data_IF_547597002835
#
_entry.id   IF_547597002835
#
_cell.length_a   1.000
_cell.length_b   1.000
_cell.length_c   1.000
_cell.angle_alpha   90.00
_cell.angle_beta   90.00
_cell.angle_gamma   90.00
#
_symmetry.space_group_name_H-M   'P 1'
#
loop_
_entity.id
_entity.type
_entity.pdbx_description
1 polymer ?
#
# COMPACT_ATOMS: atom_id res chain seq x y z
N UNK A 1 -63.79 -6.28 -82.05
CA UNK A 1 -61.93 -6.11 -82.89
C UNK A 1 -61.25 -5.18 -82.20
N UNK A 2 -60.47 -5.23 -81.91
CA UNK A 2 -59.79 -4.29 -80.94
C UNK A 2 -58.24 -4.65 -80.97
N UNK A 3 -57.46 -3.87 -81.81
CA UNK A 3 -56.11 -3.92 -82.45
C UNK A 3 -55.02 -3.49 -80.88
N UNK A 4 -54.26 -4.00 -80.23
CA UNK A 4 -53.23 -3.96 -79.28
C UNK A 4 -51.77 -3.83 -80.12
N UNK A 5 -51.56 -2.58 -79.85
CA UNK A 5 -50.38 -2.22 -80.17
C UNK A 5 -49.21 -1.98 -79.31
N UNK A 6 -48.63 -3.00 -79.64
CA UNK A 6 -47.32 -3.04 -78.54
C UNK A 6 -46.17 -1.87 -78.59
N UNK A 7 -46.17 -1.27 -77.93
CA UNK A 7 -44.75 -0.57 -77.47
C UNK A 7 -43.39 -1.27 -76.72
N UNK A 8 -42.35 -1.71 -77.93
CA UNK A 8 -41.42 -1.83 -77.07
C UNK A 8 -40.12 -0.96 -76.76
N UNK A 9 -40.38 -0.48 -75.75
CA UNK A 9 -39.30 0.49 -74.58
C UNK A 9 -37.90 -0.33 -74.59
N UNK A 10 -37.11 -0.01 -75.24
CA UNK A 10 -35.07 -0.25 -75.39
C UNK A 10 -34.77 0.72 -73.94
N UNK A 11 -34.63 0.18 -73.15
CA UNK A 11 -34.26 0.33 -72.04
C UNK A 11 -32.22 -0.22 -72.04
N UNK A 12 -31.74 1.06 -72.61
CA UNK A 12 -30.38 1.56 -72.63
C UNK A 12 -29.74 1.87 -71.23
N UNK A 13 -29.26 0.50 -70.95
CA UNK A 13 -28.27 0.21 -69.56
C UNK A 13 -26.84 0.55 -69.98
N UNK A 14 -27.14 2.12 -69.23
CA UNK A 14 -25.27 2.58 -68.90
C UNK A 14 -25.02 1.97 -68.04
N UNK A 15 -23.70 1.49 -68.58
CA UNK A 15 -22.39 1.40 -67.49
C UNK A 15 -22.06 2.12 -67.07
N UNK A 16 -22.58 3.09 -65.81
CA UNK A 16 -20.80 3.96 -65.24
C UNK A 16 -20.20 3.05 -64.62
N UNK A 17 -19.13 2.89 -65.49
CA UNK A 17 -17.56 2.21 -64.25
C UNK A 17 -17.63 3.35 -63.28
N UNK A 18 -17.61 2.79 -62.07
CA UNK A 18 -16.99 3.46 -61.15
C UNK A 18 -15.67 3.58 -60.71
N UNK A 19 -14.54 3.67 -60.91
CA UNK A 19 -13.39 3.83 -60.80
C UNK A 19 -12.86 4.06 -59.56
N UNK A 20 -13.56 2.85 -58.54
CA UNK A 20 -13.19 2.84 -56.89
C UNK A 20 -11.40 3.80 -57.30
N UNK A 21 -10.99 5.02 -57.06
CA UNK A 21 -9.90 5.33 -56.40
C UNK A 21 -9.54 4.68 -55.34
N UNK A 22 -8.38 3.53 -55.37
CA UNK A 22 -7.93 3.31 -54.45
C UNK A 22 -7.31 3.95 -53.39
N UNK A 23 -7.70 4.12 -52.03
CA UNK A 23 -7.14 4.72 -50.85
C UNK A 23 -5.79 4.69 -50.76
N UNK A 24 -4.88 5.33 -50.31
CA UNK A 24 -3.31 4.66 -50.26
C UNK A 24 -3.38 4.33 -49.20
N UNK A 25 -3.04 3.03 -48.82
CA UNK A 25 -2.57 1.95 -47.92
C UNK A 25 -1.62 2.88 -47.57
N UNK A 26 -2.33 3.16 -46.38
CA UNK A 26 -0.54 3.83 -44.95
C UNK A 26 -0.04 2.59 -44.79
N UNK A 27 1.15 2.10 -45.17
CA UNK A 27 1.78 1.12 -44.50
C UNK A 27 2.02 1.78 -43.10
N UNK A 28 1.37 1.17 -42.43
CA UNK A 28 1.94 1.53 -40.85
C UNK A 28 3.75 1.39 -40.92
N UNK A 29 4.34 2.69 -40.80
CA UNK A 29 5.39 2.30 -40.57
C UNK A 29 5.70 1.50 -39.47
N UNK A 30 5.80 0.01 -39.08
CA UNK A 30 6.64 -0.85 -37.85
C UNK A 30 7.90 0.23 -37.20
N UNK A 31 7.46 0.56 -36.15
CA UNK A 31 8.46 1.52 -35.05
C UNK A 31 9.47 0.57 -35.37
N UNK A 32 10.96 1.04 -35.83
CA UNK A 32 12.05 0.39 -35.28
C UNK A 32 12.29 -0.44 -33.84
N UNK A 33 12.83 -1.54 -33.55
CA UNK A 33 12.85 -1.88 -32.21
C UNK A 33 14.05 -0.80 -31.02
N UNK A 34 13.42 0.09 -30.21
CA UNK A 34 14.16 0.46 -29.64
C UNK A 34 15.06 -0.63 -28.39
N UNK A 35 15.72 -0.55 -28.17
CA UNK A 35 16.71 -1.15 -26.95
C UNK A 35 15.94 -0.75 -25.69
N UNK A 36 15.60 -1.92 -24.60
CA UNK A 36 15.01 -1.80 -23.92
C UNK A 36 15.94 -1.35 -22.65
N UNK A 37 17.00 -1.29 -23.15
CA UNK A 37 18.00 -0.82 -21.99
C UNK A 37 18.97 0.69 -22.51
N UNK A 38 17.82 0.97 -23.65
CA UNK A 38 18.50 2.42 -24.94
C UNK A 38 19.92 2.50 -25.04
N UNK A 39 20.51 0.70 -25.15
CA UNK A 39 21.42 -0.10 -25.93
C UNK A 39 21.32 -1.12 -26.22
N UNK A 40 21.83 -1.46 -27.85
CA UNK A 40 21.96 -2.77 -27.90
C UNK A 40 22.97 -3.96 -27.09
N UNK A 41 23.06 -4.74 -25.99
CA UNK A 41 23.75 -5.15 -25.45
C UNK A 41 24.44 -6.45 -25.83
N UNK A 42 23.76 -7.07 -26.97
CA UNK A 42 24.40 -8.53 -28.02
C UNK A 42 25.14 -8.38 -28.81
N UNK A 43 26.04 -7.22 -28.47
CA UNK A 43 27.50 -6.67 -28.73
C UNK A 43 28.57 -6.72 -28.11
N UNK A 44 28.22 -6.67 -26.77
CA UNK A 44 29.07 -6.83 -26.18
C UNK A 44 29.23 -7.61 -24.68
N UNK A 45 30.38 -7.69 -24.21
CA UNK A 45 30.65 -8.47 -22.73
C UNK A 45 29.79 -8.14 -21.62
N UNK A 46 29.25 -8.81 -21.30
CA UNK A 46 28.72 -8.72 -19.52
C UNK A 46 29.36 -9.05 -18.38
N UNK A 47 29.89 -8.50 -17.57
CA UNK A 47 30.04 -9.18 -15.87
C UNK A 47 28.89 -8.15 -15.26
N UNK A 48 28.12 -9.17 -14.42
CA UNK A 48 27.60 -8.91 -12.73
C UNK A 48 28.04 -8.80 -11.58
N UNK A 49 27.69 -8.75 -11.14
CA UNK A 49 27.98 -7.86 -10.07
C UNK A 49 26.82 -7.48 -8.73
N UNK A 50 27.73 -7.39 -7.89
CA UNK A 50 26.99 -6.52 -6.37
C UNK A 50 27.26 -5.49 -6.06
N UNK A 51 26.83 -4.69 -5.46
CA UNK A 51 27.57 -3.67 -4.23
C UNK A 51 27.47 -4.11 -2.92
N UNK A 52 28.87 -3.91 -2.68
CA UNK A 52 29.58 -4.31 -1.53
C UNK A 52 28.95 -2.93 -0.36
N UNK A 53 29.19 -3.72 1.00
CA UNK A 53 29.23 -2.81 2.08
C UNK A 53 30.48 -1.98 2.14
N UNK A 54 29.82 -0.52 2.38
CA UNK A 54 30.77 0.46 2.08
C UNK A 54 31.43 1.14 0.74
N UNK A 55 31.18 0.35 -0.29
CA UNK A 55 31.56 0.83 -1.38
C UNK A 55 30.47 2.19 -2.01
N UNK A 56 31.45 2.91 -2.70
CA UNK A 56 30.80 4.45 -2.82
C UNK A 56 31.04 4.26 -4.91
N UNK A 57 30.12 5.42 -5.34
CA UNK A 57 30.22 5.24 -6.53
C UNK A 57 31.53 4.80 -7.37
N UNK A 58 32.48 5.78 -7.22
CA UNK A 58 33.63 6.38 -7.32
C UNK A 58 34.53 5.12 -7.65
N UNK A 59 34.49 4.39 -6.34
CA UNK A 59 34.77 3.15 -6.12
C UNK A 59 34.19 2.26 -6.66
N UNK A 60 32.96 1.55 -6.96
CA UNK A 60 32.66 1.09 -7.98
C UNK A 60 33.20 0.80 -9.51
N UNK A 61 32.96 2.55 -10.08
CA UNK A 61 33.35 2.23 -11.22
C UNK A 61 34.66 2.60 -11.70
N UNK A 62 35.61 2.89 -10.76
CA UNK A 62 37.20 2.26 -10.52
C UNK A 62 37.13 0.98 -11.00
N UNK A 63 36.77 0.38 -10.37
CA UNK A 63 37.23 -1.08 -10.00
C UNK A 63 36.20 -1.96 -11.06
N UNK A 64 35.89 -1.35 -12.14
CA UNK A 64 34.71 -1.59 -13.22
C UNK A 64 36.40 -1.30 -14.46
N UNK A 65 36.59 -0.63 -13.85
CA UNK A 65 38.04 -0.31 -15.27
C UNK A 65 37.84 1.24 -15.44
N UNK A 66 37.19 1.73 -14.77
CA UNK A 66 37.28 3.70 -15.32
C UNK A 66 38.42 4.54 -14.51
N UNK A 67 38.63 5.24 -15.09
CA UNK A 67 39.68 6.10 -14.31
C UNK A 67 39.55 6.84 -13.33
N UNK A 68 39.64 7.23 -12.67
CA UNK A 68 39.62 8.24 -11.06
C UNK A 68 38.79 9.74 -12.15
N UNK A 69 39.46 10.08 -12.76
CA UNK A 69 38.94 11.26 -13.33
C UNK A 69 37.14 11.22 -14.61
N UNK A 70 37.40 10.06 -15.33
CA UNK A 70 36.37 9.20 -15.52
C UNK A 70 35.02 9.24 -14.62
N UNK A 71 35.32 8.56 -13.76
CA UNK A 71 34.08 8.12 -12.73
C UNK A 71 33.41 9.75 -11.93
N UNK A 72 34.80 10.66 -11.85
CA UNK A 72 34.57 11.74 -11.43
C UNK A 72 33.34 12.82 -12.25
N UNK A 73 33.79 12.52 -14.11
CA UNK A 73 33.11 13.18 -14.20
C UNK A 73 31.52 12.76 -14.68
N UNK A 74 31.90 11.53 -14.65
CA UNK A 74 30.40 10.29 -14.62
C UNK A 74 29.54 10.93 -13.54
N UNK A 75 30.23 11.18 -12.10
CA UNK A 75 29.72 11.55 -11.02
C UNK A 75 28.67 12.61 -11.24
N UNK A 76 29.54 13.63 -11.94
CA UNK A 76 28.88 15.21 -12.05
C UNK A 76 27.59 14.95 -12.93
N UNK A 77 27.72 14.42 -14.17
CA UNK A 77 26.62 14.33 -14.94
C UNK A 77 25.59 13.29 -14.06
N UNK A 78 25.43 12.83 -13.40
CA UNK A 78 24.65 12.24 -12.37
C UNK A 78 23.71 13.50 -11.64
N UNK A 79 23.71 14.46 -11.22
CA UNK A 79 23.88 15.55 -10.45
C UNK A 79 21.48 16.13 -10.31
N UNK A 80 20.49 15.52 -11.14
CA UNK A 80 19.44 15.44 -11.48
C UNK A 80 18.82 14.28 -11.53
N UNK A 81 19.38 13.49 -12.05
CA UNK A 81 18.54 11.63 -12.21
C UNK A 81 18.68 11.00 -10.65
N UNK A 82 19.85 10.51 -10.45
CA UNK A 82 20.52 9.88 -9.72
C UNK A 82 21.23 10.40 -8.40
N UNK A 83 20.99 10.38 -7.15
CA UNK A 83 21.51 10.72 -5.88
C UNK A 83 22.28 9.14 -6.08
N UNK A 84 23.78 9.44 -5.78
CA UNK A 84 24.92 8.34 -6.11
C UNK A 84 24.96 7.62 -4.12
N UNK A 85 25.01 8.39 -3.55
CA UNK A 85 24.76 8.17 -1.88
C UNK A 85 23.81 7.10 -1.88
N UNK A 86 22.63 6.92 -2.90
CA UNK A 86 21.20 5.83 -2.67
C UNK A 86 21.71 4.78 -2.74
N UNK A 87 22.90 4.47 -3.78
CA UNK A 87 23.86 3.30 -3.55
C UNK A 87 23.35 1.73 -2.80
N UNK A 88 22.79 0.78 -2.55
CA UNK A 88 22.38 0.04 -1.93
C UNK A 88 23.17 -0.51 -1.67
N UNK A 89 24.03 -1.58 -0.58
CA UNK A 89 24.71 -3.09 -0.73
C UNK A 89 23.66 -3.80 -0.71
N UNK A 90 24.33 -4.94 -1.36
CA UNK A 90 23.38 -5.66 -2.08
C UNK A 90 22.87 -5.66 -3.15
N UNK A 91 22.44 -4.50 -4.08
CA UNK A 91 21.81 -4.53 -5.03
C UNK A 91 22.83 -4.81 -6.48
N UNK A 92 22.53 -5.40 -7.43
CA UNK A 92 23.30 -5.91 -8.75
C UNK A 92 23.41 -5.22 -9.50
N UNK A 93 24.25 -4.98 -10.11
CA UNK A 93 24.86 -4.44 -11.13
C UNK A 93 25.08 -4.96 -12.69
N UNK A 94 25.30 -4.65 -14.11
CA UNK A 94 25.54 -5.46 -15.27
C UNK A 94 26.31 -4.48 -15.50
N UNK A 95 27.86 -5.09 -16.00
CA UNK A 95 28.34 -3.88 -16.15
C UNK A 95 29.34 -4.84 -17.63
N UNK A 96 29.13 -3.88 -18.99
CA UNK A 96 29.07 -4.16 -20.29
C UNK A 96 30.18 -3.39 -20.91
N UNK A 97 31.05 -4.79 -21.68
CA UNK A 97 32.49 -3.83 -22.38
C UNK A 97 32.62 -4.34 -23.38
N UNK A 98 33.21 -3.53 -24.41
CA UNK A 98 33.89 -3.33 -25.49
C UNK A 98 35.22 -3.64 -25.52
N UNK A 99 35.77 -5.05 -26.25
CA UNK A 99 37.39 -4.75 -26.19
C UNK A 99 37.66 -4.12 -25.04
N UNK A 100 37.28 -5.02 -23.93
CA UNK A 100 37.70 -4.61 -22.28
C UNK A 100 37.63 -3.11 -22.01
N UNK A 101 37.03 -2.38 -22.61
CA UNK A 101 36.68 -0.93 -21.71
C UNK A 101 35.19 -0.99 -21.58
N UNK A 102 34.99 -0.72 -20.60
CA UNK A 102 33.66 -0.53 -20.02
C UNK A 102 32.64 0.56 -20.94
N UNK A 103 31.61 0.27 -21.29
CA UNK A 103 30.73 1.03 -21.78
C UNK A 103 30.00 1.51 -21.04
N UNK A 104 28.85 0.83 -20.44
CA UNK A 104 27.73 0.97 -19.52
C UNK A 104 27.59 -0.26 -18.43
N UNK A 105 27.23 0.42 -17.62
CA UNK A 105 26.97 -0.32 -16.28
C UNK A 105 25.49 0.41 -15.94
N UNK A 106 24.94 -0.92 -15.84
CA UNK A 106 23.08 -1.04 -15.45
C UNK A 106 23.21 -1.54 -13.85
N UNK A 107 22.70 -0.53 -13.17
CA UNK A 107 22.40 -0.48 -11.58
C UNK A 107 21.19 -0.82 -11.06
N UNK A 108 20.80 -1.53 -10.99
CA UNK A 108 19.71 -2.23 -10.39
C UNK A 108 18.84 -2.35 -9.33
N UNK A 109 18.47 -0.85 -8.72
CA UNK A 109 17.62 -0.20 -7.65
C UNK A 109 16.48 -0.88 -6.92
N UNK A 110 16.34 -1.65 -7.95
CA UNK A 110 14.62 -2.82 -7.34
C UNK A 110 14.58 -3.59 -8.30
N UNK A 111 13.19 -4.03 -8.02
CA UNK A 111 13.07 -5.50 -9.01
C UNK A 111 12.70 -5.07 -10.82
N UNK A 112 12.17 -3.32 -10.08
CA UNK A 112 12.02 -2.63 -11.76
C UNK A 112 13.12 -1.65 -12.17
N UNK A 113 13.20 -0.95 -11.13
CA UNK A 113 14.05 0.41 -11.03
C UNK A 113 15.62 -0.17 -11.58
N UNK A 114 15.99 0.44 -12.90
CA UNK A 114 17.27 0.36 -13.66
C UNK A 114 17.18 1.99 -14.05
N UNK A 115 19.30 1.73 -13.26
CA UNK A 115 19.47 3.20 -13.92
C UNK A 115 20.42 2.69 -14.87
N UNK A 116 20.87 3.44 -15.97
CA UNK A 116 21.81 3.28 -17.16
C UNK A 116 22.82 3.83 -16.77
N UNK A 117 24.21 3.50 -16.68
CA UNK A 117 25.24 4.78 -16.71
C UNK A 117 26.16 4.86 -17.94
N UNK A 118 25.95 5.51 -18.68
CA UNK A 118 27.35 5.66 -20.18
C UNK A 118 28.54 5.97 -19.84
N UNK A 119 29.69 5.17 -19.51
CA UNK A 119 30.80 5.39 -19.49
C UNK A 119 31.83 5.70 -20.23
N UNK A 120 31.77 6.08 -21.30
CA UNK A 120 32.48 6.87 -22.23
C UNK A 120 31.56 8.72 -22.52
N UNK A 121 32.62 9.40 -22.97
CA UNK A 121 32.42 10.73 -23.52
C UNK A 121 31.22 10.47 -24.56
N UNK A 122 30.24 11.37 -24.45
CA UNK A 122 29.81 12.10 -23.62
C UNK A 122 29.21 11.24 -22.30
N UNK A 123 29.92 11.47 -21.18
CA UNK A 123 28.89 11.01 -19.86
C UNK A 123 27.50 11.22 -19.85
N UNK A 124 26.61 10.20 -19.41
CA UNK A 124 25.15 10.29 -19.44
C UNK A 124 24.26 9.27 -18.49
N UNK A 125 23.27 9.39 -18.03
CA UNK A 125 22.51 7.99 -17.45
C UNK A 125 21.11 8.23 -17.94
N UNK A 126 20.25 7.06 -18.08
CA UNK A 126 19.12 7.47 -17.64
C UNK A 126 18.52 6.25 -16.99
N UNK A 127 17.20 6.51 -16.46
CA UNK A 127 16.35 5.32 -16.35
C UNK A 127 15.86 4.43 -17.35
N UNK A 128 15.76 3.01 -17.11
CA UNK A 128 15.54 1.92 -18.37
C UNK A 128 14.76 0.82 -17.15
N UNK A 129 13.56 1.33 -16.64
CA UNK A 129 12.73 0.24 -15.73
C UNK A 129 12.37 -1.05 -16.69
N UNK A 130 12.35 -1.85 -16.12
CA UNK A 130 11.61 -3.29 -16.35
C UNK A 130 10.52 -3.23 -16.84
N UNK A 131 9.44 -3.29 -17.82
CA UNK A 131 8.60 -3.87 -18.11
C UNK A 131 7.88 -4.91 -17.05
N UNK A 132 6.63 -4.68 -16.62
CA UNK A 132 5.61 -4.85 -15.65
C UNK A 132 4.50 -5.10 -16.38
N UNK A 133 3.99 -6.18 -15.90
CA UNK A 133 2.77 -6.65 -16.54
C UNK A 133 1.97 -6.79 -14.73
N UNK A 134 0.34 -6.27 -15.29
CA UNK A 134 -0.81 -5.91 -14.13
C UNK A 134 -1.32 -7.33 -14.50
N UNK A 135 -1.49 -8.21 -13.90
CA UNK A 135 -2.37 -8.94 -13.59
C UNK A 135 -3.80 -9.11 -12.65
N UNK A 136 -4.67 -9.46 -12.89
CA UNK A 136 -5.92 -9.56 -11.55
C UNK A 136 -5.84 -11.21 -11.32
N UNK A 137 -5.47 -11.26 -10.00
CA UNK A 137 -6.18 -12.48 -9.35
C UNK A 137 -7.22 -12.84 -8.77
N UNK A 138 -7.26 -13.84 -8.60
CA UNK A 138 -8.81 -14.05 -7.04
C UNK A 138 -7.93 -14.89 -6.54
N UNK A 139 -8.37 -15.06 -4.69
CA UNK A 139 -7.92 -15.92 -3.71
C UNK A 139 -8.84 -16.31 -2.80
N UNK A 140 -9.27 -17.69 -3.10
CA UNK A 140 -10.33 -18.12 -2.30
C UNK A 140 -9.88 -19.01 -0.91
N UNK A 141 -9.91 -18.42 0.25
CA UNK A 141 -9.31 -19.34 1.44
C UNK A 141 -10.28 -19.40 2.58
N UNK A 142 -10.00 -20.60 3.21
CA UNK A 142 -10.74 -21.30 4.45
C UNK A 142 -9.66 -21.82 4.84
N UNK A 143 -10.37 -20.66 6.15
CA UNK A 143 -8.98 -20.84 7.82
C UNK A 143 -9.00 -21.83 8.31
N UNK A 144 -7.82 -22.89 8.52
CA UNK A 144 -7.85 -23.93 9.01
C UNK A 144 -6.86 -23.89 10.34
N UNK A 145 -5.67 -23.13 10.50
CA UNK A 145 -5.00 -22.81 11.39
C UNK A 145 -4.67 -21.24 12.03
N UNK A 146 -4.73 -20.89 10.67
CA UNK A 146 -4.17 -18.82 10.81
C UNK A 146 -4.48 -18.31 9.17
N UNK A 147 -4.85 -17.05 9.49
CA UNK A 147 -4.86 -15.99 8.11
C UNK A 147 -3.13 -16.48 7.19
N UNK A 148 -2.27 -16.15 8.15
CA UNK A 148 -1.21 -15.95 7.82
C UNK A 148 -0.70 -17.56 6.92
N UNK A 149 -0.89 -18.36 7.76
CA UNK A 149 -0.35 -20.06 7.20
C UNK A 149 -1.77 -20.21 6.23
N UNK A 150 -2.55 -20.37 6.10
CA UNK A 150 -3.74 -20.83 5.02
C UNK A 150 -3.53 -19.62 4.32
N UNK A 151 -3.54 -18.62 4.12
CA UNK A 151 -3.40 -17.59 2.66
C UNK A 151 -1.97 -17.92 1.90
N UNK A 152 -0.62 -17.89 2.91
CA UNK A 152 0.13 -18.42 2.11
C UNK A 152 0.52 -20.01 0.88
N UNK A 153 -0.39 -20.59 2.45
CA UNK A 153 -0.86 -22.54 1.00
C UNK A 153 -1.12 -22.32 0.01
N UNK A 154 -2.34 -21.19 0.12
CA UNK A 154 -2.75 -20.35 -1.39
C UNK A 154 -2.45 -19.59 -2.49
N UNK A 155 -0.90 -19.54 -2.05
CA UNK A 155 -0.27 -18.48 -2.74
C UNK A 155 -0.08 -17.18 -2.94
N UNK A 156 -1.04 -16.68 -1.97
CA UNK A 156 -0.78 -15.55 -1.33
C UNK A 156 -0.18 -14.75 -1.11
N UNK A 157 0.63 -13.64 -1.56
CA UNK A 157 1.38 -13.15 -0.96
C UNK A 157 1.56 -12.28 0.66
N UNK A 158 2.23 -12.29 1.07
CA UNK A 158 2.26 -10.88 2.61
C UNK A 158 1.54 -10.10 2.06
N UNK A 159 1.81 -9.60 1.06
CA UNK A 159 1.81 -8.19 1.06
C UNK A 159 0.04 -7.98 0.80
N UNK A 160 -0.39 -9.50 0.38
CA UNK A 160 -2.13 -9.33 0.34
C UNK A 160 -2.67 -9.43 1.74
N UNK A 161 -2.15 -10.04 2.58
CA UNK A 161 -2.57 -10.53 3.90
C UNK A 161 -2.59 -8.96 4.34
N UNK A 162 -1.26 -7.97 4.58
CA UNK A 162 -0.86 -6.79 5.50
C UNK A 162 -2.35 -6.05 4.36
N UNK A 163 -2.57 -6.34 3.58
CA UNK A 163 -3.73 -5.53 3.08
C UNK A 163 -4.80 -5.68 3.34
N UNK A 164 -5.61 -7.22 3.38
CA UNK A 164 -6.49 -7.12 4.20
C UNK A 164 -6.83 -7.05 5.72
N UNK A 165 -5.72 -7.12 6.59
CA UNK A 165 -5.44 -6.72 7.47
C UNK A 165 -5.68 -5.34 7.67
N UNK A 166 -5.59 -4.69 6.87
CA UNK A 166 -5.50 -3.07 7.07
C UNK A 166 -6.49 -2.77 6.47
N UNK A 167 -7.82 -3.44 5.35
CA UNK A 167 -9.13 -3.57 5.20
C UNK A 167 -10.18 -3.58 6.17
N UNK A 168 -10.06 -4.85 6.85
CA UNK A 168 -10.77 -5.02 7.98
C UNK A 168 -10.16 -5.01 8.82
N UNK A 169 -9.32 -4.15 9.33
CA UNK A 169 -8.91 -4.24 10.53
C UNK A 169 -10.26 -3.25 11.67
N UNK A 170 -10.80 -2.91 11.47
CA UNK A 170 -11.97 -2.61 12.25
C UNK A 170 -13.55 -3.36 12.03
N UNK A 171 -13.80 -4.22 11.32
CA UNK A 171 -14.51 -5.15 10.95
C UNK A 171 -14.38 -6.84 11.50
N UNK A 172 -13.40 -6.69 11.15
CA UNK A 172 -12.91 -8.41 11.53
C UNK A 172 -11.95 -8.11 12.65
N UNK A 173 -12.19 -9.51 13.17
CA UNK A 173 -10.97 -9.83 14.32
C UNK A 173 -10.08 -10.90 14.10
N UNK A 174 -8.84 -10.45 13.58
CA UNK A 174 -8.10 -11.32 13.24
C UNK A 174 -7.39 -12.21 13.95
N UNK A 175 -7.32 -11.91 15.14
CA UNK A 175 -6.96 -12.82 16.55
C UNK A 175 -8.31 -13.82 17.14
N UNK A 176 -9.29 -13.59 16.96
CA UNK A 176 -10.38 -14.38 16.60
C UNK A 176 -10.85 -15.11 15.67
N UNK A 177 -10.02 -15.31 14.84
CA UNK A 177 -10.50 -16.27 13.68
C UNK A 177 -10.94 -17.97 13.96
N UNK A 178 -11.62 -18.26 13.51
CA UNK A 178 -11.83 -18.94 13.73
C UNK A 178 -11.81 -20.78 12.61
N UNK A 179 -11.74 -21.86 12.93
CA UNK A 179 -12.11 -23.19 11.75
C UNK A 179 -13.06 -22.65 10.58
N UNK A 180 -12.98 -22.52 9.90
CA UNK A 180 -14.15 -22.44 8.77
C UNK A 180 -14.33 -21.08 8.41
N UNK A 181 -13.66 -19.92 8.83
CA UNK A 181 -14.30 -18.52 8.35
C UNK A 181 -13.29 -18.40 6.89
N UNK A 182 -13.69 -18.08 6.30
CA UNK A 182 -13.63 -17.67 4.81
C UNK A 182 -13.18 -16.10 4.37
N UNK A 183 -11.87 -16.02 3.33
CA UNK A 183 -11.80 -15.05 2.71
C UNK A 183 -11.72 -15.20 1.16
N UNK A 184 -12.61 -14.59 0.48
CA UNK A 184 -12.31 -14.68 -1.06
C UNK A 184 -12.43 -13.02 -1.62
N UNK A 185 -11.20 -13.04 -2.36
CA UNK A 185 -10.60 -11.76 -2.83
C UNK A 185 -9.97 -11.49 -4.04
N UNK A 186 -10.58 -10.88 -4.79
CA UNK A 186 -10.41 -10.45 -6.03
C UNK A 186 -8.99 -9.13 -5.86
N UNK A 187 -7.93 -8.99 -6.70
CA UNK A 187 -6.97 -8.25 -6.25
C UNK A 187 -5.97 -7.79 -7.89
N UNK A 188 -5.60 -6.83 -7.92
CA UNK A 188 -4.66 -6.82 -8.54
C UNK A 188 -3.11 -6.89 -7.83
N UNK A 189 -2.05 -7.56 -8.92
CA UNK A 189 -0.78 -7.23 -8.75
C UNK A 189 -0.05 -7.11 -9.66
N UNK A 190 1.47 -5.78 -9.29
CA UNK A 190 2.42 -5.95 -10.52
C UNK A 190 3.08 -7.74 -10.65
N UNK A 191 3.17 -7.38 -11.81
CA UNK A 191 4.40 -8.90 -12.01
C UNK A 191 5.58 -8.32 -12.76
N UNK A 192 6.93 -8.36 -12.82
CA UNK A 192 7.94 -8.00 -13.40
C UNK A 192 9.24 -9.56 -13.61
N UNK A 193 9.09 -9.98 -14.95
CA UNK A 193 9.77 -11.11 -15.22
C UNK A 193 9.21 -12.09 -14.66
N UNK A 194 8.00 -12.63 -14.43
CA UNK A 194 7.15 -13.30 -13.69
C UNK A 194 7.53 -13.26 -12.21
N UNK A 195 7.95 -12.40 -11.65
CA UNK A 195 8.29 -12.29 -10.14
C UNK A 195 7.19 -11.22 -10.02
N UNK A 196 6.44 -11.75 -9.01
CA UNK A 196 5.67 -10.65 -8.17
C UNK A 196 6.58 -9.58 -7.33
N UNK A 197 6.13 -8.27 -7.73
CA UNK A 197 6.67 -6.74 -7.14
C UNK A 197 5.92 -6.40 -6.46
N UNK A 198 4.27 -6.39 -6.21
CA UNK A 198 3.56 -5.68 -5.23
C UNK A 198 2.07 -6.31 -5.78
N UNK A 199 1.57 -6.43 -4.39
CA UNK A 199 -0.17 -6.41 -4.82
C UNK A 199 -0.61 -5.28 -4.94
N UNK A 200 -1.23 -4.20 -5.90
CA UNK A 200 -1.46 -2.61 -6.05
C UNK A 200 -2.98 -2.93 -5.39
N UNK A 201 -3.52 -3.41 -5.63
CA UNK A 201 -5.55 -3.03 -4.99
C UNK A 201 -5.95 -4.41 -4.86
N UNK A 202 -6.40 -4.23 -3.58
CA UNK A 202 -7.64 -5.17 -3.73
C UNK A 202 -9.14 -4.02 -4.43
N UNK A 203 -9.65 -4.86 -5.32
CA UNK A 203 -10.93 -4.39 -6.05
C UNK A 203 -12.39 -5.05 -4.85
N UNK A 204 -12.35 -5.89 -4.67
CA UNK A 204 -13.04 -6.96 -3.60
C UNK A 204 -12.96 -7.95 -3.00
N UNK A 205 -13.10 -7.84 -1.77
CA UNK A 205 -12.99 -9.07 -0.70
C UNK A 205 -14.30 -8.94 0.33
N UNK A 206 -14.25 -10.37 0.52
CA UNK A 206 -15.47 -11.09 1.29
C UNK A 206 -14.91 -11.90 2.41
N UNK A 207 -15.34 -11.20 3.74
CA UNK A 207 -15.26 -12.56 4.72
C UNK A 207 -16.49 -12.72 5.06
N UNK A 208 -16.35 -14.24 5.19
CA UNK A 208 -17.35 -15.20 5.90
C UNK A 208 -17.24 -15.72 7.17
N UNK A 209 -18.23 -15.76 8.22
CA UNK A 209 -17.99 -16.75 9.15
C UNK A 209 -19.61 -16.59 9.65
N UNK A 210 -19.79 -18.18 9.24
CA UNK A 210 -21.10 -18.66 9.68
C UNK A 210 -21.98 -18.06 8.46
N UNK A 211 -23.22 -17.39 8.89
CA UNK A 211 -23.98 -16.62 8.10
C UNK A 211 -23.51 -15.01 7.95
N UNK A 212 -22.93 -14.76 8.81
CA UNK A 212 -22.22 -13.35 8.69
C UNK A 212 -21.42 -13.42 7.26
N UNK A 213 -21.82 -12.58 7.02
CA UNK A 213 -20.79 -11.83 5.55
C UNK A 213 -20.30 -10.37 5.60
N UNK A 214 -19.10 -10.10 5.35
CA UNK A 214 -18.62 -8.75 5.34
C UNK A 214 -18.43 -8.37 4.15
N UNK A 215 -18.56 -7.48 3.23
CA UNK A 215 -17.99 -7.40 2.16
C UNK A 215 -17.39 -6.24 1.91
N UNK A 216 -16.08 -5.89 1.31
CA UNK A 216 -15.18 -4.84 1.09
C UNK A 216 -15.28 -4.32 -0.64
N UNK A 217 -15.94 -3.30 -0.67
CA UNK A 217 -16.14 -3.14 -1.90
C UNK A 217 -14.89 -2.15 -2.45
N UNK A 218 -13.89 -1.91 -3.79
CA UNK A 218 -13.07 -0.54 -3.50
C UNK A 218 -13.68 -0.05 -4.49
N UNK A 219 -14.53 1.29 -4.01
CA UNK A 219 -14.63 2.75 -5.10
C UNK A 219 -14.15 3.94 -4.43
N UNK A 220 -13.14 4.74 -5.09
CA UNK A 220 -12.53 5.80 -4.97
C UNK A 220 -13.43 6.97 -5.57
N UNK A 221 -13.39 7.96 -3.86
CA UNK A 221 -14.69 8.92 -4.37
C UNK A 221 -13.63 10.11 -4.80
N UNK A 222 -12.32 9.85 -5.06
CA UNK A 222 -11.57 11.04 -5.23
C UNK A 222 -11.00 12.17 -3.93
N UNK A 223 -11.63 11.96 -3.08
CA UNK A 223 -11.16 12.68 -1.71
C UNK A 223 -9.77 11.85 -1.29
N UNK A 224 -9.39 10.84 -1.34
CA UNK A 224 -8.58 10.08 -0.28
C UNK A 224 -8.74 9.85 0.73
N UNK A 225 -9.76 9.70 0.69
CA UNK A 225 -9.79 9.15 2.82
C UNK A 225 -10.31 8.28 3.07
N UNK A 226 -11.11 7.54 2.04
CA UNK A 226 -11.61 5.92 1.96
C UNK A 226 -11.91 5.01 0.76
N UNK A 227 -11.51 4.39 0.36
CA UNK A 227 -11.67 3.75 -0.44
C UNK A 227 -12.57 2.08 -0.42
N UNK A 228 -13.09 1.55 0.47
CA UNK A 228 -13.59 0.44 0.67
C UNK A 228 -14.31 0.92 1.84
N UNK A 229 -15.80 0.02 0.56
CA UNK A 229 -16.91 0.40 1.55
C UNK A 229 -17.76 -1.09 0.93
N UNK A 230 -18.47 -1.20 2.90
CA UNK A 230 -19.88 -2.23 2.39
C UNK A 230 -20.85 -1.98 1.42
N UNK A 231 -21.74 -3.41 1.33
CA UNK A 231 -22.95 -3.20 0.23
C UNK A 231 -24.16 -2.20 0.71
N UNK A 232 -24.10 -1.95 1.87
CA UNK A 232 -25.20 -0.69 2.65
C UNK A 232 -24.23 0.96 1.90
N UNK A 233 -23.23 1.08 1.63
CA UNK A 233 -22.11 2.20 1.63
C UNK A 233 -21.96 2.77 2.50
N UNK A 234 -21.36 2.14 3.67
CA UNK A 234 -21.35 2.13 4.59
C UNK A 234 -19.68 2.14 4.73
N UNK A 235 -18.51 2.66 5.69
CA UNK A 235 -17.34 2.70 5.18
C UNK A 235 -16.51 1.73 6.13
N UNK A 236 -15.83 0.77 5.41
CA UNK A 236 -15.40 -0.10 6.21
C UNK A 236 -14.00 0.37 7.78
N UNK A 237 -14.10 1.55 7.21
CA UNK A 237 -12.69 2.21 8.10
C UNK A 237 -14.04 2.89 9.11
N UNK A 238 -13.49 2.72 10.24
CA UNK A 238 -14.36 2.96 11.72
C UNK A 238 -13.32 4.44 12.15
N UNK A 239 -13.99 5.00 12.78
CA UNK A 239 -13.33 6.46 13.45
C UNK A 239 -12.24 6.85 14.40
N UNK A 240 -12.50 4.52 14.51
CA UNK A 240 -11.03 4.65 15.75
C UNK A 240 -10.66 3.23 15.72
N UNK A 241 -9.53 2.96 15.45
CA UNK A 241 -8.36 1.98 15.86
C UNK A 241 -8.64 1.19 17.43
N UNK A 242 -9.30 -0.30 17.27
CA UNK A 242 -9.72 -0.96 18.31
C UNK A 242 -8.59 -0.88 19.44
N UNK A 243 -7.39 -0.74 19.21
CA UNK A 243 -6.00 -0.07 20.01
C UNK A 243 -5.04 0.45 19.33
N UNK A 244 -4.35 1.24 20.25
CA UNK A 244 -3.20 2.07 19.41
C UNK A 244 -2.31 1.21 19.23
N UNK A 245 -1.85 0.05 19.40
CA UNK A 245 -0.41 -0.75 19.48
C UNK A 245 -1.21 -1.86 17.94
N UNK A 246 -0.16 -2.31 16.99
CA UNK A 246 -0.51 -3.24 16.39
C UNK A 246 0.02 -4.51 16.84
N UNK A 247 0.77 -4.69 17.83
CA UNK A 247 0.68 -6.19 18.77
C UNK A 247 0.60 -6.08 20.18
N UNK A 248 -0.36 -6.42 21.35
CA UNK A 248 -0.21 -5.94 22.20
C UNK A 248 -1.16 -7.29 22.91
N UNK A 249 -0.93 -7.01 24.19
CA UNK A 249 -1.17 -8.04 25.93
C UNK A 249 -2.00 -7.26 26.57
N UNK A 250 -3.33 -6.94 26.79
CA UNK A 250 -3.96 -6.35 27.72
C UNK A 250 -3.20 -7.28 28.96
N UNK A 251 -2.81 -6.46 29.84
CA UNK A 251 -1.97 -6.48 31.29
C UNK A 251 -2.53 -6.08 32.50
N UNK A 252 -3.96 -5.12 32.11
CA UNK A 252 -5.20 -4.73 33.14
C UNK A 252 -6.19 -3.81 32.17
N UNK A 253 -7.38 -3.87 32.57
CA UNK A 253 -8.40 -3.76 31.77
C UNK A 253 -8.96 -2.25 32.91
N UNK A 254 -9.85 -1.85 31.85
CA UNK A 254 -10.69 -0.57 32.77
C UNK A 254 -11.53 -1.24 33.94
N UNK A 255 -12.09 -0.38 34.98
CA UNK A 255 -12.59 -0.56 35.99
C UNK A 255 -12.71 0.57 36.82
N UNK A 256 -13.76 0.88 37.19
CA UNK A 256 -14.37 1.74 38.24
C UNK A 256 -13.95 1.24 39.58
N UNK A 257 -13.37 -0.07 40.12
CA UNK A 257 -13.77 -0.17 41.39
C UNK A 257 -12.09 -1.62 41.56
N UNK A 258 -11.17 -0.90 41.07
CA UNK A 258 -10.28 -2.09 41.01
C UNK A 258 -9.56 -2.17 42.24
N UNK A 259 -9.12 -3.16 42.84
CA UNK A 259 -8.41 -3.02 44.05
C UNK A 259 -6.63 -3.07 43.65
N UNK A 260 -6.00 -2.35 44.33
CA UNK A 260 -4.41 -2.38 44.18
C UNK A 260 -3.88 -3.34 44.65
N UNK A 261 -3.34 -4.47 44.14
CA UNK A 261 -2.69 -5.65 44.18
C UNK A 261 -1.49 -5.41 45.46
N UNK A 262 -0.82 -4.41 45.90
CA UNK A 262 -0.03 -4.32 47.00
C UNK A 262 -0.69 -3.50 47.93
N UNK A 263 -1.47 -2.55 48.06
CA UNK A 263 -1.77 -1.37 48.56
C UNK A 263 -3.34 -2.02 49.39
N UNK A 264 -4.08 -2.86 48.73
CA UNK A 264 -5.41 -3.29 48.70
C UNK A 264 -6.48 -2.29 48.65
N UNK A 265 -5.91 -1.31 48.36
CA UNK A 265 -6.82 0.05 48.36
C UNK A 265 -7.83 -0.14 46.99
N UNK A 266 -9.28 0.44 47.00
CA UNK A 266 -9.86 0.62 46.21
C UNK A 266 -9.58 1.87 44.99
N UNK A 267 -9.05 1.58 44.09
CA UNK A 267 -9.14 2.70 42.72
C UNK A 267 -8.77 2.40 41.60
N UNK A 268 -9.73 3.43 41.26
CA UNK A 268 -10.27 3.91 39.56
C UNK A 268 -9.21 3.23 38.32
N UNK A 269 -9.49 2.65 37.75
CA UNK A 269 -8.37 2.59 36.59
C UNK A 269 -9.33 2.42 35.55
N UNK A 270 -9.32 4.42 34.90
CA UNK A 270 -10.10 4.41 33.93
C UNK A 270 -9.59 4.14 32.17
N UNK A 271 -8.26 3.27 31.99
CA UNK A 271 -7.87 3.51 31.28
C UNK A 271 -7.54 1.62 30.69
N UNK A 272 -7.01 1.43 29.73
CA UNK A 272 -6.23 -0.01 29.70
C UNK A 272 -5.45 0.04 29.39
N UNK A 273 -4.73 -0.83 30.12
CA UNK A 273 -2.74 -1.44 30.07
C UNK A 273 -2.65 -2.37 29.08
N UNK A 274 -1.48 -1.84 27.79
CA UNK A 274 -0.97 -2.57 26.91
C UNK A 274 -0.27 -2.89 27.31
N UNK A 275 0.60 -4.78 27.46
CA UNK A 275 2.26 -4.44 28.06
C UNK A 275 2.78 -4.45 26.49
N UNK A 276 3.33 -4.01 26.19
CA UNK A 276 4.50 -3.75 25.15
C UNK A 276 5.63 -3.41 25.67
N UNK A 277 7.00 -4.00 24.73
CA UNK A 277 8.68 -3.66 25.31
C UNK A 277 8.75 -2.22 24.96
N UNK A 278 9.33 -1.55 25.66
CA UNK A 278 10.22 -0.34 25.37
C UNK A 278 10.22 0.02 23.66
N UNK A 279 9.44 1.04 23.02
CA UNK A 279 10.36 1.62 22.00
C UNK A 279 9.21 1.20 21.25
N UNK A 280 8.16 0.57 21.79
CA UNK A 280 7.07 0.13 20.40
C UNK A 280 6.38 0.81 19.99
N UNK A 281 5.79 1.09 18.67
CA UNK A 281 5.40 2.44 18.23
C UNK A 281 3.78 2.90 18.87
N UNK A 282 3.50 3.78 19.10
CA UNK A 282 1.94 3.82 19.70
C UNK A 282 1.72 4.82 18.67
N UNK A 283 0.20 4.69 18.20
CA UNK A 283 -0.45 5.17 17.25
C UNK A 283 -1.54 5.86 17.52
N UNK A 284 -2.11 7.29 16.71
CA UNK A 284 -3.58 7.96 17.34
C UNK A 284 -4.69 6.73 16.69
N UNK A 285 -5.46 6.35 17.59
CA UNK A 285 -6.78 5.49 17.59
C UNK A 285 -7.52 6.12 16.03
N UNK A 286 -7.40 7.46 16.04
CA UNK A 286 -8.17 8.17 15.06
C UNK A 286 -7.84 9.54 14.93
N UNK A 287 -8.14 10.27 13.40
CA UNK A 287 -7.91 11.47 12.95
C UNK A 287 -8.68 12.33 14.64
N UNK A 288 -7.17 13.17 14.50
CA UNK A 288 -7.69 14.28 15.73
C UNK A 288 -6.64 15.68 15.80
N UNK A 289 -6.75 16.58 16.53
CA UNK A 289 -5.63 17.45 16.80
C UNK A 289 -5.19 17.12 18.25
N UNK A 290 -3.85 17.17 18.14
CA UNK A 290 -3.08 17.13 19.73
C UNK A 290 -3.60 17.94 20.44
N UNK A 291 -3.67 17.94 22.05
CA UNK A 291 -4.27 19.15 22.78
C UNK A 291 -2.68 19.41 23.58
N UNK A 292 -2.25 18.14 23.81
CA UNK A 292 -1.35 18.27 25.27
C UNK A 292 -0.15 17.42 24.75
N UNK A 293 1.00 17.61 25.37
CA UNK A 293 2.08 16.46 25.26
C UNK A 293 2.68 17.60 25.93
N UNK A 294 3.18 16.52 27.18
CA UNK A 294 4.02 16.62 28.15
C UNK A 294 3.86 15.61 29.46
N UNK A 295 4.90 16.08 30.44
CA UNK A 295 4.97 14.94 31.71
C UNK A 295 3.81 15.26 32.30
N UNK A 296 3.14 14.32 32.92
CA UNK A 296 1.70 14.77 33.66
C UNK A 296 1.97 14.06 34.93
N UNK A 297 2.96 14.25 35.54
CA UNK A 297 3.72 13.28 36.89
C UNK A 297 3.19 11.99 36.87
N UNK A 298 2.30 11.47 37.71
CA UNK A 298 1.89 9.75 37.99
C UNK A 298 1.94 9.04 36.49
N UNK A 299 1.19 10.17 35.37
CA UNK A 299 0.48 9.07 33.84
C UNK A 299 2.31 9.24 33.17
N UNK A 300 3.45 10.10 33.76
CA UNK A 300 4.64 9.93 33.48
C UNK A 300 4.62 10.99 31.91
N UNK A 301 5.06 10.47 30.76
CA UNK A 301 4.99 11.65 29.41
C UNK A 301 3.71 10.68 28.85
N UNK A 302 3.15 11.75 28.16
CA UNK A 302 1.95 11.49 27.77
C UNK A 302 1.11 12.23 26.90
N UNK A 303 0.43 12.22 25.98
CA UNK A 303 0.05 12.67 24.60
C UNK A 303 -2.12 12.96 24.84
N UNK A 304 -1.58 14.04 24.29
CA UNK A 304 -3.73 14.35 24.52
C UNK A 304 -4.22 14.31 23.41
N UNK A 305 -5.04 13.72 22.56
CA UNK A 305 -5.53 13.81 21.14
C UNK A 305 -7.16 14.04 21.34
N UNK A 306 -7.95 15.26 20.68
CA UNK A 306 -8.94 15.65 20.68
C UNK A 306 -9.77 14.70 18.73
N UNK A 307 -10.47 14.07 18.93
CA UNK A 307 -10.84 13.29 17.93
C UNK A 307 -11.68 14.17 17.15
N UNK A 308 -13.26 14.92 18.12
CA UNK A 308 -13.86 15.60 17.90
C UNK A 308 -14.98 16.35 19.15
N UNK A 309 -15.43 16.49 18.77
CA UNK A 309 -16.75 17.22 20.08
C UNK A 309 -17.07 16.14 21.28
N UNK A 310 -17.25 15.00 21.06
CA UNK A 310 -17.35 13.94 21.87
C UNK A 310 -16.39 13.07 22.34
N UNK A 311 -15.58 12.88 21.44
CA UNK A 311 -14.46 11.71 22.02
C UNK A 311 -12.90 12.46 21.89
N UNK A 312 -12.25 12.26 23.12
CA UNK A 312 -11.11 12.47 23.47
C UNK A 312 -10.12 11.30 23.55
N UNK A 313 -8.81 11.00 24.01
CA UNK A 313 -8.01 9.58 24.04
C UNK A 313 -6.83 10.52 24.87
N UNK A 314 -5.75 9.21 25.71
CA UNK A 314 -4.80 9.38 26.41
C UNK A 314 -3.56 8.74 25.84
N UNK A 315 -2.46 9.07 25.71
CA UNK A 315 -1.70 7.69 26.15
C UNK A 315 -0.57 8.00 26.58
N UNK A 316 -0.09 7.18 27.35
CA UNK A 316 0.48 7.55 28.68
C UNK A 316 1.61 6.65 29.23
N UNK A 317 2.66 6.59 29.71
CA UNK A 317 4.08 5.80 30.06
C UNK A 317 4.97 6.28 29.22
N UNK A 318 4.84 7.19 28.13
CA UNK A 318 5.64 6.92 26.70
C UNK A 318 6.79 7.42 27.17
N UNK A 319 8.26 6.53 26.55
CA UNK A 319 9.24 6.61 26.21
C UNK A 319 10.13 8.06 25.61
N UNK A 320 9.17 8.37 24.69
CA UNK A 320 9.47 9.74 23.94
C UNK A 320 8.32 9.88 22.96
N UNK A 321 7.92 11.07 22.42
CA UNK A 321 7.41 11.25 21.42
C UNK A 321 7.94 11.27 20.25
N UNK A 322 6.47 11.28 19.27
CA UNK A 322 7.18 11.14 17.83
C UNK A 322 7.77 12.22 17.07
N UNK A 323 8.36 12.52 16.35
CA UNK A 323 9.77 13.45 15.98
C UNK A 323 8.96 14.74 15.19
N UNK A 324 8.84 15.69 15.68
CA UNK A 324 8.38 16.95 15.64
C UNK A 324 6.88 17.21 15.75
N UNK A 325 5.90 16.58 16.51
CA UNK A 325 4.60 16.12 17.08
C UNK A 325 4.43 17.63 17.93
N UNK A 326 3.32 18.37 18.16
CA UNK A 326 3.50 19.68 18.36
C UNK A 326 1.71 19.78 19.08
N UNK A 327 1.86 20.20 19.76
CA UNK A 327 0.21 20.91 20.35
C UNK A 327 -0.31 21.50 19.03
N UNK A 328 -1.56 21.07 19.07
CA UNK A 328 -2.17 22.26 17.99
C UNK A 328 -2.27 21.18 16.75
N UNK A 329 -1.56 20.12 16.24
CA UNK A 329 -1.35 19.38 15.00
C UNK A 329 -2.29 18.38 15.17
N UNK A 330 -2.84 18.40 13.60
CA UNK A 330 -3.54 17.31 13.61
C UNK A 330 -2.73 16.29 12.98
N UNK A 331 -3.29 14.91 13.50
CA UNK A 331 -2.41 13.62 12.86
C UNK A 331 -3.63 12.63 12.80
N UNK A 332 -3.15 11.99 11.97
CA UNK A 332 -4.53 10.84 11.06
C UNK A 332 -4.54 9.75 11.88
N UNK A 333 -5.37 8.64 11.65
CA UNK A 333 -5.72 7.96 12.52
C UNK A 333 -4.61 6.65 12.06
N UNK A 334 -3.60 5.90 12.59
CA UNK A 334 -2.41 4.94 12.81
C UNK A 334 -1.20 5.76 12.74
N UNK A 335 -1.61 7.42 12.60
CA UNK A 335 0.10 8.06 12.76
C UNK A 335 0.52 7.57 13.99
N UNK A 336 1.73 7.49 14.10
CA UNK A 336 2.59 7.16 15.27
C UNK A 336 2.95 8.44 16.33
N UNK A 337 2.53 8.58 17.37
CA UNK A 337 2.45 9.78 18.13
C UNK A 337 2.85 10.01 19.39
N UNK A 338 3.69 8.82 19.39
CA UNK A 338 5.06 8.31 20.34
C UNK A 338 5.63 6.47 20.65
N UNK A 339 6.06 6.15 21.70
CA UNK A 339 6.46 4.65 21.85
C UNK A 339 6.42 5.02 23.00
N UNK A 340 6.00 3.13 23.38
CA UNK A 340 6.22 2.71 25.02
C UNK A 340 6.97 3.16 25.31
N UNK A 341 6.90 3.28 26.94
CA UNK A 341 7.53 3.46 27.78
C UNK A 341 7.46 2.56 29.08
N UNK A 342 8.39 3.81 30.36
CA UNK A 342 7.67 3.58 31.49
C UNK A 342 7.38 4.61 32.38
N UNK A 343 7.67 5.93 31.88
CA UNK A 343 7.80 7.05 32.73
C UNK A 343 6.34 6.86 33.95
N UNK A 344 7.07 7.84 34.45
CA UNK A 344 5.81 8.36 36.04
C UNK A 344 5.79 7.11 36.47
N UNK A 345 4.60 5.90 37.06
CA UNK A 345 4.58 5.25 38.23
C UNK A 345 4.29 4.17 37.48
N UNK A 346 5.23 3.69 36.46
CA UNK A 346 4.24 2.26 35.85
C UNK A 346 5.83 1.46 36.63
N UNK A 347 5.18 0.30 36.89
CA UNK A 347 6.04 -0.78 37.16
C UNK A 347 6.47 -1.98 36.25
N UNK A 348 6.28 -1.44 35.06
CA UNK A 348 6.96 -2.21 33.86
C UNK A 348 6.22 -1.14 32.42
N UNK A 349 7.22 -2.14 31.49
CA UNK A 349 6.84 -1.25 30.25
C UNK A 349 5.29 -1.44 29.75
N UNK A 350 4.81 -0.69 29.89
CA UNK A 350 3.42 -0.59 29.25
C UNK A 350 2.85 1.14 28.35
N UNK A 351 1.90 0.52 27.66
CA UNK A 351 1.20 2.02 27.23
C UNK A 351 -0.23 2.04 28.36
N UNK A 352 -0.63 2.74 29.05
CA UNK A 352 -1.84 3.23 29.54
C UNK A 352 -2.66 4.05 28.65
N UNK A 353 -3.77 3.57 28.14
CA UNK A 353 -4.56 3.72 26.56
C UNK A 353 -6.29 4.49 27.29
N UNK A 354 -6.20 5.72 27.80
CA UNK A 354 -7.84 6.53 27.87
C UNK A 354 -8.61 6.66 27.11
N UNK A 355 -9.88 6.65 26.70
CA UNK A 355 -11.01 7.25 25.99
C UNK A 355 -11.48 7.66 26.82
N UNK A 356 -12.51 9.21 26.39
CA UNK A 356 -13.36 9.90 26.92
C UNK A 356 -14.62 10.07 26.22
N UNK A 357 -15.84 9.93 26.49
CA UNK A 357 -16.80 10.60 25.45
C UNK A 357 -17.60 11.16 26.27
N UNK A 358 -17.86 12.38 25.55
CA UNK A 358 -18.26 13.69 26.55
C UNK A 358 -18.20 13.99 27.92
N UNK A 359 -16.68 14.33 28.41
CA UNK A 359 -15.55 14.10 29.05
C UNK A 359 -15.87 12.93 30.11
N UNK A 360 -16.70 11.88 29.81
CA UNK A 360 -16.85 10.91 30.63
C UNK A 360 -15.94 9.42 30.25
N UNK A 361 -15.00 9.00 31.26
CA UNK A 361 -13.97 7.65 30.99
C UNK A 361 -15.08 6.86 30.50
N UNK A 362 -14.44 6.31 29.20
CA UNK A 362 -14.72 4.90 28.71
C UNK A 362 -14.33 3.71 28.78
N UNK A 363 -14.80 2.78 28.59
CA UNK A 363 -13.94 1.13 28.49
C UNK A 363 -13.58 0.90 26.84
N UNK A 364 -12.43 1.50 26.49
CA UNK A 364 -12.00 1.63 24.87
C UNK A 364 -12.27 -0.04 24.56
N UNK A 365 -12.27 -0.96 25.08
CA UNK A 365 -12.35 -2.64 24.88
C UNK A 365 -13.57 -2.90 23.93
N UNK A 366 -14.67 -2.09 24.98
CA UNK A 366 -16.04 -1.80 24.85
C UNK A 366 -16.76 -1.09 23.73
N UNK A 367 -15.61 -0.46 23.66
CA UNK A 367 -16.23 0.98 22.94
C UNK A 367 -16.96 0.79 21.50
N UNK A 368 -17.68 1.11 21.19
CA UNK A 368 -18.36 1.09 19.51
C UNK A 368 -17.52 1.91 18.95
N UNK A 369 -16.72 1.51 17.83
CA UNK A 369 -16.29 2.64 17.14
C UNK A 369 -16.99 3.37 15.75
N UNK A 370 -17.64 4.76 16.03
CA UNK A 370 -18.86 5.37 14.92
C UNK A 370 -18.22 4.85 13.75
N UNK A 371 -19.06 4.72 12.95
CA UNK A 371 -18.72 4.60 11.42
C UNK A 371 -18.27 6.05 10.55
N UNK A 372 -16.73 6.04 10.11
CA UNK A 372 -17.13 7.44 9.29
C UNK A 372 -18.46 7.60 8.54
N UNK A 373 -18.25 8.88 7.87
CA UNK A 373 -19.11 9.12 6.78
C UNK A 373 -19.24 8.24 5.98
N UNK A 374 -20.88 7.85 5.72
CA UNK A 374 -21.47 6.67 4.14
C UNK A 374 -21.13 7.39 3.28
N UNK A 375 -20.97 7.06 2.14
CA UNK A 375 -20.94 6.86 0.58
C UNK A 375 -21.80 8.29 0.68
N UNK A 376 -21.81 8.70 -0.21
CA UNK A 376 -22.27 10.33 -0.56
C UNK A 376 -23.63 9.79 -1.49
N UNK A 377 -24.61 9.65 -1.58
CA UNK A 377 -25.42 9.28 -2.28
C UNK A 377 -25.62 8.98 -3.85
N UNK A 378 -24.61 10.17 -4.72
CA UNK A 378 -24.45 10.52 -5.83
C UNK A 378 -23.27 9.21 -6.39
N UNK A 379 -22.77 8.78 -5.29
CA UNK A 379 -21.65 7.54 -5.69
C UNK A 379 -22.35 5.58 -6.05
N UNK A 380 -23.57 6.16 -4.93
CA UNK A 380 -24.25 4.37 -4.63
C UNK A 380 -24.41 3.90 -6.03
N UNK A 381 -25.22 4.32 -7.30
CA UNK A 381 -25.35 3.58 -9.08
C UNK A 381 -23.62 3.18 -9.03
N UNK A 382 -22.65 3.85 -8.56
CA UNK A 382 -20.96 3.58 -8.89
C UNK A 382 -20.88 2.36 -8.31
N UNK A 383 -21.14 2.45 -6.60
CA UNK A 383 -20.78 1.39 -6.14
C UNK A 383 -21.53 -0.22 -6.42
N UNK A 384 -22.51 0.08 -6.35
CA UNK A 384 -23.56 -1.44 -6.95
C UNK A 384 -23.27 -1.72 -8.20
N UNK A 385 -22.40 -0.92 -9.44
CA UNK A 385 -21.91 -1.28 -10.39
C UNK A 385 -20.98 -1.85 -10.24
N UNK A 386 -19.90 -1.25 -9.58
CA UNK A 386 -18.57 -2.41 -9.07
C UNK A 386 -19.23 -3.31 -8.73
N UNK A 387 -19.80 -3.68 -7.08
CA UNK A 387 -19.95 -4.72 -6.83
C UNK A 387 -20.65 -6.12 -7.60
N UNK A 388 -21.77 -5.67 -8.78
CA UNK A 388 -22.13 -6.50 -9.48
C UNK A 388 -20.85 -6.98 -10.49
N UNK A 389 -19.64 -5.93 -11.25
CA UNK A 389 -19.28 -6.36 -11.99
C UNK A 389 -17.78 -7.39 -11.10
N UNK A 390 -17.88 -7.42 -9.66
CA UNK A 390 -16.34 -7.74 -9.10
C UNK A 390 -16.92 -8.86 -8.90
N UNK A 391 -18.32 -9.20 -8.58
CA UNK A 391 -18.99 -10.38 -7.92
C UNK A 391 -18.99 -11.52 -9.18
N UNK A 392 -19.68 -11.03 -10.19
CA UNK A 392 -20.04 -11.79 -11.57
C UNK A 392 -18.25 -12.02 -12.19
N UNK A 393 -17.19 -11.27 -11.68
CA UNK A 393 -15.70 -12.25 -12.15
C UNK A 393 -15.12 -12.95 -10.69
N UNK A 394 -15.51 -12.82 -9.46
CA UNK A 394 -15.58 -13.80 -8.47
C UNK A 394 -16.08 -15.64 -9.18
N UNK A 395 -17.48 -15.23 -9.06
CA UNK A 395 -18.23 -16.43 -9.73
C UNK A 395 -17.94 -17.27 -10.78
N UNK A 396 -16.95 -16.32 -11.63
CA UNK A 396 -16.74 -17.38 -13.17
C UNK A 396 -15.13 -17.71 -12.76
N UNK A 397 -14.65 -17.52 -11.75
CA UNK A 397 -13.08 -18.03 -11.39
C UNK A 397 -13.15 -19.28 -10.94
#
# INVERSE_FOLDING_TARGET
MKKIVVCLLSVMVFCASCVRKAEPQIEEEIPEPVPELGFWPDSLRVEDGFIKSGQTFSGLMTSLGMSSDAAYKLYQACDTLFDVRTLRAGNTFDAYYRDSLLQYVVYNSGKVNRVVFQCFEPYSLWNAPRQVDYVQKYTDVTITSSLWNDMIAHDASPDLILKLSDIYAWTVDFFGLQEEDRFRVLYGQTMCEGALVSVDTVYYAVYNRGDKEVQAIMLDTGDGSNIYWNEEGESLRKAFLKAPLKFNRISSGFSYNRRHPVTGQVRAHTGVDYAAPTGTPVMSIGDGTVTSIGNEGAGGNTVRIRHNSVYSTAYLHLSRYASGLKVGQRVSQGEVIGYVGMTGTATGPHLDFRVWMNGTPINPLTMESPSVEPLPEEFRPALDSCKTLYRSMIDAM
#
